data_IF_345738879351
#
_entry.id   IF_345738879351
#
_cell.length_a   1.000
_cell.length_b   1.000
_cell.length_c   1.000
_cell.angle_alpha   90.00
_cell.angle_beta   90.00
_cell.angle_gamma   90.00
#
_symmetry.space_group_name_H-M   'P 1'
#
loop_
_entity.id
_entity.type
_entity.pdbx_description
1 polymer ?
#
# COMPACT_ATOMS: atom_id res chain seq x y z
N UNK A 1 5.23 -12.19 -11.42
CA UNK A 1 5.45 -11.60 -10.19
C UNK A 1 4.23 -10.18 -9.77
N UNK A 2 4.27 -10.24 -8.68
CA UNK A 2 3.19 -9.55 -8.05
C UNK A 2 3.45 -8.14 -6.76
N UNK A 3 3.14 -7.45 -6.82
CA UNK A 3 4.29 -6.36 -5.09
C UNK A 3 2.71 -5.84 -4.73
N UNK A 4 2.98 -5.79 -3.37
CA UNK A 4 2.15 -5.07 -2.61
C UNK A 4 2.55 -4.19 -1.39
N UNK A 5 2.34 -2.96 -1.69
CA UNK A 5 2.59 -1.97 -0.30
C UNK A 5 1.76 -1.16 0.10
N UNK A 6 1.98 -0.45 1.49
CA UNK A 6 1.33 0.02 2.28
C UNK A 6 0.66 1.57 1.69
N UNK A 7 -0.80 1.90 2.06
CA UNK A 7 -1.03 3.15 1.53
C UNK A 7 -0.40 4.33 2.65
N UNK A 8 -1.05 5.72 1.89
CA UNK A 8 -0.83 6.82 2.88
C UNK A 8 -1.49 7.26 3.73
N UNK A 9 -1.29 7.81 4.51
CA UNK A 9 -2.12 8.71 5.72
C UNK A 9 -2.61 10.07 5.11
N UNK A 10 -1.41 11.32 4.53
CA UNK A 10 -1.90 12.40 4.30
C UNK A 10 -2.03 11.83 2.26
N UNK A 11 -2.93 12.61 2.28
CA UNK A 11 -3.53 12.51 0.46
C UNK A 11 -3.73 13.31 -0.33
N UNK A 12 -3.07 13.70 -1.09
CA UNK A 12 -3.22 14.96 -3.10
C UNK A 12 -4.13 14.95 -3.69
N UNK A 13 -5.41 15.73 -3.72
CA UNK A 13 -6.25 15.55 -4.49
C UNK A 13 -5.85 17.27 -5.58
N UNK A 14 -5.18 18.24 -5.23
CA UNK A 14 -4.92 19.30 -5.76
C UNK A 14 -4.02 19.08 -6.96
N UNK A 15 -2.67 18.39 -6.99
CA UNK A 15 -1.64 18.02 -7.91
C UNK A 15 -2.61 17.72 -9.05
N UNK A 16 -1.49 18.20 -10.26
CA UNK A 16 -2.28 17.61 -11.77
C UNK A 16 -1.93 16.10 -11.62
N UNK A 17 -2.98 15.45 -12.66
CA UNK A 17 -2.94 14.21 -12.30
C UNK A 17 -2.34 13.62 -13.37
N UNK A 18 -0.52 12.88 -13.36
CA UNK A 18 -0.54 12.51 -14.58
C UNK A 18 -0.18 11.40 -15.32
N UNK A 19 -1.96 10.88 -15.44
CA UNK A 19 -2.65 9.98 -16.31
C UNK A 19 -4.05 9.93 -15.85
N UNK A 20 -4.90 10.31 -17.24
CA UNK A 20 -6.73 10.34 -17.26
C UNK A 20 -7.05 8.91 -16.71
N UNK A 21 -6.13 8.14 -17.59
CA UNK A 21 -6.30 6.61 -17.34
C UNK A 21 -7.20 6.00 -15.64
N UNK A 22 -8.11 5.15 -15.45
CA UNK A 22 -8.47 5.20 -14.06
C UNK A 22 -9.76 3.53 -14.53
N UNK A 23 -9.41 3.26 -13.40
CA UNK A 23 -10.33 2.00 -12.95
C UNK A 23 -11.26 2.21 -11.45
N UNK A 24 -12.07 1.30 -11.57
CA UNK A 24 -12.64 1.03 -10.21
C UNK A 24 -12.28 0.36 -9.39
N UNK A 25 -12.41 0.35 -7.59
CA UNK A 25 -11.98 -0.36 -6.58
C UNK A 25 -13.26 -1.76 -7.48
N UNK A 26 -12.65 -3.35 -6.42
CA UNK A 26 -13.03 -4.32 -6.73
C UNK A 26 -14.23 -4.57 -5.66
N UNK A 27 -13.18 -4.31 -4.34
CA UNK A 27 -14.21 -4.20 -3.13
C UNK A 27 -15.17 -2.98 -2.61
N UNK A 28 -15.76 -2.16 -3.28
CA UNK A 28 -16.63 -1.18 -3.08
C UNK A 28 -18.01 -1.50 -3.05
N UNK A 29 -18.34 -2.73 -2.35
CA UNK A 29 -19.59 -3.58 -1.83
C UNK A 29 -19.35 -3.32 -0.48
N UNK A 30 -17.78 -3.94 -0.01
CA UNK A 30 -17.25 -3.84 1.01
C UNK A 30 -16.88 -2.77 2.11
N UNK A 31 -16.36 -1.76 1.23
CA UNK A 31 -16.20 -0.33 1.61
C UNK A 31 -17.12 0.38 2.01
N UNK A 32 -18.59 -0.30 1.72
CA UNK A 32 -19.81 0.30 1.76
C UNK A 32 -19.89 0.01 2.97
N UNK A 33 -19.92 -1.28 3.56
CA UNK A 33 -20.02 -1.37 4.91
C UNK A 33 -19.26 -1.02 5.72
N UNK A 34 -18.53 -0.82 5.73
CA UNK A 34 -17.21 -0.25 6.57
C UNK A 34 -17.78 1.59 7.26
N UNK A 35 -18.11 1.92 5.20
CA UNK A 35 -18.27 3.39 5.48
C UNK A 35 -19.31 4.07 6.08
N UNK A 36 -20.55 2.79 6.08
CA UNK A 36 -21.93 2.84 6.78
C UNK A 36 -21.44 3.51 8.33
N UNK A 37 -21.04 2.22 8.69
CA UNK A 37 -20.78 2.27 10.51
C UNK A 37 -19.38 3.18 10.76
N UNK A 38 -18.66 4.10 9.79
CA UNK A 38 -17.75 5.02 10.15
C UNK A 38 -18.65 6.18 10.07
N UNK A 39 -19.54 6.38 9.37
CA UNK A 39 -20.56 7.67 9.31
C UNK A 39 -21.24 7.87 10.71
N UNK A 40 -21.45 6.90 11.16
CA UNK A 40 -21.85 6.56 12.81
C UNK A 40 -21.54 7.38 13.88
N UNK A 41 -20.21 7.60 13.58
CA UNK A 41 -18.99 8.13 14.32
C UNK A 41 -18.97 9.42 14.79
N UNK A 42 -19.15 9.68 15.58
CA UNK A 42 -18.83 11.38 15.97
C UNK A 42 -17.00 11.71 16.01
N UNK A 43 -16.82 12.89 15.94
CA UNK A 43 -15.53 13.41 16.29
C UNK A 43 -14.79 13.18 16.81
N UNK A 44 -15.51 12.83 18.14
CA UNK A 44 -14.91 12.37 19.15
C UNK A 44 -14.38 10.91 19.69
N UNK A 45 -15.74 10.21 18.62
CA UNK A 45 -15.29 8.90 18.76
C UNK A 45 -14.02 8.64 17.39
N UNK A 46 -14.34 9.43 16.43
CA UNK A 46 -12.81 9.01 15.12
C UNK A 46 -11.41 9.26 15.90
N UNK A 47 -11.17 10.53 16.87
CA UNK A 47 -9.99 10.92 17.28
C UNK A 47 -9.30 9.68 18.20
N UNK A 48 -10.65 9.25 19.51
CA UNK A 48 -10.06 8.34 20.07
C UNK A 48 -10.01 6.99 19.43
N UNK A 49 -10.22 6.87 18.48
CA UNK A 49 -10.58 5.36 17.45
C UNK A 49 -8.74 5.24 16.62
N UNK A 50 -8.52 6.87 16.37
CA UNK A 50 -7.49 6.54 15.03
C UNK A 50 -6.77 7.18 16.02
N UNK A 51 -6.56 7.80 17.39
CA UNK A 51 -5.19 8.43 17.93
C UNK A 51 -4.85 9.58 17.08
N UNK A 52 -5.80 10.75 17.08
CA UNK A 52 -5.53 11.85 15.95
C UNK A 52 -5.97 12.89 16.95
N UNK A 53 -5.94 14.44 16.37
CA UNK A 53 -6.15 15.35 16.68
C UNK A 53 -7.31 15.73 16.74
N UNK A 54 -8.09 17.11 17.32
CA UNK A 54 -9.47 16.97 17.09
C UNK A 54 -10.00 17.71 15.99
N UNK A 55 -8.97 18.35 15.37
CA UNK A 55 -8.91 19.22 13.86
C UNK A 55 -9.06 18.26 12.56
N UNK A 56 -8.12 16.83 12.97
CA UNK A 56 -8.13 15.75 11.87
C UNK A 56 -9.23 15.19 12.14
N UNK A 57 -9.74 14.71 12.97
CA UNK A 57 -10.59 13.78 13.32
C UNK A 57 -12.14 14.37 12.66
N UNK A 58 -12.36 16.17 13.46
CA UNK A 58 -13.12 16.92 11.83
C UNK A 58 -13.15 16.45 10.90
N UNK A 59 -12.04 16.79 10.00
CA UNK A 59 -11.88 16.61 8.82
C UNK A 59 -12.14 14.97 8.00
N UNK A 60 -11.74 14.08 8.97
CA UNK A 60 -12.27 12.54 8.94
C UNK A 60 -13.70 12.58 8.75
N UNK A 61 -14.58 12.92 9.75
CA UNK A 61 -15.55 12.63 10.03
C UNK A 61 -16.10 13.32 8.21
N UNK A 62 -16.11 14.83 8.01
CA UNK A 62 -16.53 15.18 7.03
C UNK A 62 -16.24 14.82 5.75
N UNK A 63 -15.31 13.85 5.45
CA UNK A 63 -14.62 12.75 4.86
C UNK A 63 -15.62 11.57 4.55
N UNK A 64 -16.28 11.06 5.58
CA UNK A 64 -16.85 9.80 6.10
C UNK A 64 -18.17 10.59 5.51
N UNK A 65 -18.76 11.45 6.05
CA UNK A 65 -20.35 11.81 5.33
C UNK A 65 -19.89 11.92 3.99
N UNK A 66 -18.89 13.02 3.30
CA UNK A 66 -19.00 13.03 2.00
C UNK A 66 -19.19 11.44 0.92
N UNK A 67 -18.61 10.73 1.49
CA UNK A 67 -17.92 9.40 0.96
C UNK A 67 -19.41 8.61 0.05
N UNK A 68 -19.15 9.00 -1.11
CA UNK A 68 -20.65 8.58 -1.88
C UNK A 68 -20.11 7.82 -3.62
N UNK A 69 -20.72 6.92 -3.90
CA UNK A 69 -20.72 6.44 -5.26
C UNK A 69 -21.42 6.87 -6.02
N UNK A 70 -21.65 6.92 -7.72
CA UNK A 70 -20.23 6.65 -8.47
C UNK A 70 -18.90 7.38 -7.76
N UNK A 71 -17.48 6.63 -7.91
CA UNK A 71 -16.72 7.53 -8.05
C UNK A 71 -15.99 8.07 -9.73
N UNK A 72 -15.52 9.31 -9.71
CA UNK A 72 -15.52 9.84 -10.97
C UNK A 72 -14.48 11.17 -10.59
N UNK A 73 -13.60 11.23 -12.00
CA UNK A 73 -12.59 12.15 -11.13
C UNK A 73 -12.88 13.35 -11.30
N UNK A 74 -14.11 14.10 -10.59
CA UNK A 74 -14.70 15.06 -9.82
C UNK A 74 -14.49 14.63 -8.50
N UNK A 75 -14.37 13.35 -8.24
CA UNK A 75 -14.70 12.90 -6.36
C UNK A 75 -13.73 12.10 -6.42
N UNK A 76 -12.94 11.61 -6.84
CA UNK A 76 -12.14 10.62 -6.87
C UNK A 76 -10.57 10.85 -7.50
N UNK A 77 -9.56 10.11 -7.15
CA UNK A 77 -8.38 10.08 -7.67
C UNK A 77 -7.95 8.82 -7.62
N UNK A 78 -6.86 8.37 -8.91
CA UNK A 78 -6.04 7.32 -8.62
C UNK A 78 -5.34 7.10 -7.50
N UNK A 79 -5.62 5.92 -7.12
CA UNK A 79 -4.96 5.72 -5.45
C UNK A 79 -3.51 5.93 -5.28
N UNK A 80 -2.70 5.42 -6.35
CA UNK A 80 -1.18 5.91 -6.77
C UNK A 80 -0.54 7.11 -6.86
N UNK A 81 -1.58 7.94 -7.32
CA UNK A 81 -1.61 9.84 -7.33
C UNK A 81 -1.98 10.05 -6.34
N UNK A 82 -2.86 9.78 -5.33
CA UNK A 82 -3.67 10.10 -4.68
C UNK A 82 -3.32 9.83 -2.83
N UNK A 83 -1.96 8.92 -2.69
CA UNK A 83 -1.58 8.62 -1.64
C UNK A 83 -0.30 9.34 -1.55
N UNK A 84 -0.14 10.20 -0.31
CA UNK A 84 1.08 11.04 -0.35
C UNK A 84 1.73 10.45 1.00
N UNK A 85 2.80 10.45 0.67
CA UNK A 85 4.17 10.06 1.94
C UNK A 85 5.47 9.31 1.53
N UNK A 86 6.09 9.03 2.34
CA UNK A 86 7.56 8.14 2.57
C UNK A 86 7.98 7.21 1.01
N UNK A 87 6.38 6.30 1.31
CA UNK A 87 6.63 5.33 0.14
C UNK A 87 6.56 5.79 -1.18
N UNK A 88 5.07 6.86 -1.27
CA UNK A 88 4.88 7.00 -2.63
C UNK A 88 5.75 8.31 -2.83
N UNK A 89 6.76 8.58 -2.04
CA UNK A 89 7.61 9.17 -2.23
C UNK A 89 8.97 8.82 -3.33
N UNK A 90 9.07 7.51 -2.68
CA UNK A 90 10.15 6.69 -3.17
C UNK A 90 9.66 6.06 -4.50
N UNK A 91 7.91 6.19 -4.80
CA UNK A 91 7.28 5.91 -5.52
C UNK A 91 7.60 6.61 -6.97
N UNK A 92 7.46 8.23 -6.53
CA UNK A 92 6.99 8.85 -7.71
C UNK A 92 6.53 8.96 -8.76
N UNK A 93 5.23 8.25 -8.54
CA UNK A 93 4.16 8.29 -9.94
C UNK A 93 3.90 9.09 -10.92
N UNK A 94 4.27 10.35 -10.17
CA UNK A 94 4.01 11.47 -11.01
C UNK A 94 4.96 11.27 -12.10
N UNK A 95 6.22 10.63 -12.14
CA UNK A 95 6.88 10.25 -13.65
C UNK A 95 6.91 9.06 -14.42
N UNK A 96 6.11 8.80 -13.88
CA UNK A 96 5.48 7.69 -15.02
C UNK A 96 5.18 7.60 -15.96
N UNK A 97 5.51 6.91 -16.94
CA UNK A 97 5.04 6.96 -18.69
C UNK A 97 3.78 5.92 -18.63
N UNK A 98 2.57 6.33 -19.64
CA UNK A 98 1.82 5.18 -19.85
C UNK A 98 2.55 3.61 -19.60
N UNK A 99 3.20 3.03 -20.06
CA UNK A 99 3.51 1.95 -20.14
C UNK A 99 4.21 1.37 -18.37
N UNK A 100 4.69 2.43 -17.67
CA UNK A 100 4.86 2.38 -16.30
C UNK A 100 3.57 1.92 -15.78
N UNK A 101 2.49 2.78 -16.15
CA UNK A 101 1.17 2.89 -15.46
C UNK A 101 0.60 1.68 -15.63
N UNK A 102 0.55 1.44 -17.08
CA UNK A 102 -0.12 -0.24 -17.63
C UNK A 102 0.43 -1.43 -16.59
N UNK A 103 1.85 -1.42 -16.28
CA UNK A 103 2.96 -2.45 -15.32
C UNK A 103 2.72 -2.41 -14.46
N UNK A 104 2.28 -1.14 -13.58
CA UNK A 104 1.70 -0.86 -12.23
C UNK A 104 0.49 -1.58 -12.13
N UNK A 105 -0.25 -1.27 -12.59
CA UNK A 105 -2.02 -1.86 -12.71
C UNK A 105 -1.67 -2.92 -13.01
N UNK A 106 -1.30 -3.51 -12.93
CA UNK A 106 -0.87 -5.21 -13.81
C UNK A 106 0.16 -6.01 -12.49
N UNK A 107 1.09 -5.36 -11.86
CA UNK A 107 1.75 -5.97 -10.89
C UNK A 107 2.23 -5.38 -9.34
N UNK A 108 1.15 -4.52 -9.08
CA UNK A 108 1.22 -3.75 -8.11
C UNK A 108 -0.27 -3.75 -7.55
N UNK A 109 -0.12 -3.45 -6.37
CA UNK A 109 -1.56 -4.19 -5.70
C UNK A 109 -1.01 -2.93 -3.85
N UNK A 110 -2.11 -2.27 -3.58
CA UNK A 110 -1.85 -1.37 -2.48
C UNK A 110 -3.02 -1.55 -1.31
N UNK A 111 -2.33 -2.18 -0.56
CA UNK A 111 -3.47 -3.00 0.81
C UNK A 111 -3.86 -1.34 1.36
N UNK A 112 -5.45 -1.54 2.05
CA UNK A 112 -5.93 -0.46 2.38
C UNK A 112 -7.05 -1.35 3.42
N UNK A 113 -6.85 -0.27 4.58
CA UNK A 113 -7.95 -0.65 5.80
C UNK A 113 -9.45 -0.43 4.92
N UNK A 114 -9.95 0.56 4.33
CA UNK A 114 -11.02 0.70 3.69
C UNK A 114 -11.95 0.45 2.53
N UNK A 115 -10.40 0.35 1.45
CA UNK A 115 -10.73 -0.21 0.23
C UNK A 115 -10.51 -1.80 0.00
N UNK A 116 -9.74 -2.77 1.20
CA UNK A 116 -9.31 -4.09 1.20
C UNK A 116 -8.10 -3.81 0.28
N UNK A 117 -8.04 -4.14 -0.89
CA UNK A 117 -7.05 -3.87 -1.76
C UNK A 117 -7.39 -2.98 -3.11
N UNK A 118 -6.38 -2.35 -3.34
CA UNK A 118 -6.57 -1.33 -4.78
C UNK A 118 -5.93 -1.47 -5.53
N UNK A 119 -5.50 -1.51 -6.75
CA UNK A 119 -5.31 -1.17 -7.91
C UNK A 119 -4.69 0.54 -8.32
N UNK A 120 -3.35 0.51 -8.88
CA UNK A 120 -2.68 1.98 -8.56
C UNK A 120 -3.57 2.95 -9.18
N UNK A 121 -4.46 2.50 -10.63
CA UNK A 121 -5.21 3.25 -11.08
C UNK A 121 -6.83 3.53 -10.56
N UNK A 122 -6.99 2.78 -9.61
CA UNK A 122 -8.45 2.30 -8.76
C UNK A 122 -8.73 4.09 -8.39
N UNK A 123 -9.92 4.68 -8.55
CA UNK A 123 -10.24 5.95 -7.98
C UNK A 123 -10.12 5.55 -6.54
N UNK A 124 -10.30 6.44 -5.67
CA UNK A 124 -10.38 6.49 -4.77
C UNK A 124 -11.01 7.98 -3.82
N UNK A 125 -12.02 7.87 -3.06
CA UNK A 125 -11.67 9.08 -2.32
C UNK A 125 -11.22 9.15 -0.88
N UNK A 126 -11.23 10.46 -0.43
CA UNK A 126 -10.18 10.85 0.60
C UNK A 126 -11.21 10.10 1.70
N UNK A 127 -10.25 9.60 2.74
CA UNK A 127 -10.67 8.76 3.67
C UNK A 127 -9.47 8.80 4.73
N UNK A 128 -9.72 8.28 6.01
CA UNK A 128 -8.33 8.00 6.77
C UNK A 128 -9.07 6.22 8.09
N UNK A 129 -8.79 5.57 7.72
CA UNK A 129 -8.78 4.39 8.04
C UNK A 129 -7.71 3.23 8.40
N UNK A 130 -6.75 3.41 8.93
CA UNK A 130 -5.85 2.26 8.81
C UNK A 130 -5.82 0.67 9.08
N UNK A 131 -5.27 0.00 8.91
CA UNK A 131 -5.69 -1.52 9.00
C UNK A 131 -5.55 -1.80 10.32
N UNK A 132 -4.62 -1.59 11.62
CA UNK A 132 -4.82 -1.98 12.59
C UNK A 132 -5.78 -1.54 14.09
N UNK A 133 -6.54 -0.53 12.93
CA UNK A 133 -7.98 0.14 13.83
C UNK A 133 -8.60 -1.30 14.37
N UNK A 134 -9.23 -0.58 15.48
CA UNK A 134 -10.40 -1.62 16.36
C UNK A 134 -11.78 -1.42 16.17
N UNK A 135 -12.17 -1.40 15.09
CA UNK A 135 -13.70 -1.09 14.85
C UNK A 135 -14.77 -1.71 14.48
N UNK A 136 -15.42 -1.95 15.31
CA UNK A 136 -16.30 -2.22 16.00
C UNK A 136 -17.57 -3.07 14.43
N UNK A 137 -17.85 -4.00 13.60
CA UNK A 137 -18.23 -4.09 12.51
C UNK A 137 -19.00 -5.19 12.52
N UNK A 138 -20.01 -5.73 11.60
CA UNK A 138 -20.78 -7.10 11.54
C UNK A 138 -20.52 -7.75 11.16
N UNK A 139 -19.05 -7.94 10.61
CA UNK A 139 -17.86 -8.95 10.62
C UNK A 139 -16.84 -9.48 11.60
N UNK A 140 -16.68 -8.79 12.77
CA UNK A 140 -15.84 -9.01 14.02
C UNK A 140 -15.39 -7.14 14.28
N UNK A 141 -14.34 -7.11 15.81
CA UNK A 141 -14.01 -6.20 16.10
C UNK A 141 -13.34 -5.42 15.97
N UNK A 142 -12.56 -5.81 14.44
CA UNK A 142 -11.50 -4.89 14.20
C UNK A 142 -11.63 -5.40 12.36
N UNK A 143 -10.60 -4.20 11.56
CA UNK A 143 -10.78 -4.42 10.63
C UNK A 143 -9.81 -5.90 9.93
N UNK A 144 -9.38 -6.43 10.52
CA UNK A 144 -8.20 -8.35 10.11
C UNK A 144 -9.89 -8.97 9.82
N UNK A 145 -10.70 -8.91 10.77
CA UNK A 145 -11.88 -9.88 11.53
C UNK A 145 -12.66 -9.26 10.09
N UNK A 146 -12.71 -8.37 9.73
CA UNK A 146 -14.00 -7.78 8.60
C UNK A 146 -13.39 -8.36 7.37
N UNK A 147 -12.44 -8.07 6.84
CA UNK A 147 -11.71 -8.63 5.15
C UNK A 147 -11.51 -9.81 5.24
N UNK A 148 -11.18 -10.78 6.53
CA UNK A 148 -11.04 -11.87 6.63
C UNK A 148 -10.01 -12.57 5.68
N UNK A 149 -10.26 -13.43 4.45
CA UNK A 149 -9.71 -13.95 3.82
C UNK A 149 -9.81 -13.34 2.42
N UNK A 150 -10.86 -11.82 1.87
CA UNK A 150 -11.08 -11.23 0.24
C UNK A 150 -10.21 -10.51 0.53
N UNK A 151 -9.15 -10.00 1.20
CA UNK A 151 -8.00 -9.39 0.66
C UNK A 151 -7.03 -10.87 0.03
N UNK A 152 -6.75 -11.73 0.66
CA UNK A 152 -6.23 -12.80 0.17
C UNK A 152 -6.44 -13.36 -0.96
N UNK A 153 -7.85 -13.56 -1.07
CA UNK A 153 -8.30 -14.30 -2.73
C UNK A 153 -8.43 -13.19 -3.76
N UNK A 154 -8.46 -11.84 -3.40
CA UNK A 154 -7.80 -11.01 -4.11
C UNK A 154 -6.53 -11.24 -4.61
N UNK A 155 -5.93 -10.93 -3.61
CA UNK A 155 -4.39 -11.15 -4.51
C UNK A 155 -3.93 -12.86 -5.24
N UNK A 156 -4.73 -13.84 -4.87
CA UNK A 156 -4.30 -14.96 -5.46
C UNK A 156 -5.02 -14.98 -6.84
N UNK A 157 -6.32 -14.36 -7.05
CA UNK A 157 -6.24 -13.86 -8.53
C UNK A 157 -5.38 -12.81 -9.21
N UNK A 158 -4.72 -11.96 -8.58
CA UNK A 158 -3.94 -11.04 -9.18
C UNK A 158 -2.80 -12.19 -9.46
N UNK A 159 -2.54 -12.64 -8.49
CA UNK A 159 -1.03 -13.84 -8.49
C UNK A 159 -1.05 -14.35 -9.40
N UNK A 160 -2.56 -15.30 -9.59
CA UNK A 160 -2.21 -16.55 -10.61
C UNK A 160 -2.34 -15.99 -12.05
N UNK A 161 -2.89 -14.47 -12.20
CA UNK A 161 -2.22 -13.92 -13.72
C UNK A 161 -0.86 -13.48 -13.83
N UNK A 162 -0.34 -13.65 -12.77
CA UNK A 162 1.68 -13.68 -13.09
C UNK A 162 2.12 -14.31 -13.66
N UNK A 163 1.59 -16.15 -13.49
CA UNK A 163 2.59 -17.39 -13.82
C UNK A 163 3.54 -17.61 -13.16
N UNK A 164 3.63 -17.17 -12.03
CA UNK A 164 5.21 -17.02 -11.32
C UNK A 164 4.63 -17.26 -10.20
N UNK A 165 3.35 -17.29 -9.37
CA UNK A 165 3.35 -17.40 -7.80
C UNK A 165 3.73 -16.44 -6.68
N UNK A 166 4.48 -15.66 -7.35
CA UNK A 166 5.59 -14.64 -6.58
C UNK A 166 4.53 -13.20 -6.08
N UNK A 167 4.97 -13.08 -4.68
CA UNK A 167 4.77 -11.89 -3.73
C UNK A 167 5.72 -11.06 -3.36
N UNK A 168 6.05 -9.87 -3.95
CA UNK A 168 7.01 -9.21 -3.06
C UNK A 168 5.97 -8.36 -2.08
N UNK A 169 6.43 -8.76 -0.57
CA UNK A 169 6.07 -7.97 0.15
C UNK A 169 6.38 -6.62 0.54
N UNK A 170 6.39 -5.77 -0.32
CA UNK A 170 6.66 -3.83 0.07
C UNK A 170 5.99 -3.31 1.12
N UNK A 171 4.81 -3.76 1.84
CA UNK A 171 4.18 -3.52 2.89
C UNK A 171 4.51 -3.27 4.13
N UNK A 172 4.35 -2.49 5.49
CA UNK A 172 4.26 -2.47 6.52
C UNK A 172 3.74 -4.09 7.05
N UNK A 173 4.59 -4.56 8.17
CA UNK A 173 3.39 -5.53 8.69
C UNK A 173 1.99 -5.31 9.25
N UNK A 174 2.10 -3.80 9.78
CA UNK A 174 0.27 -3.66 9.60
C UNK A 174 -0.42 -3.91 8.68
N UNK A 175 -0.39 -3.70 7.69
CA UNK A 175 -0.73 -3.52 6.19
C UNK A 175 -1.07 -5.45 5.71
N UNK A 176 0.21 -5.81 5.97
CA UNK A 176 0.49 -7.18 5.73
C UNK A 176 -0.30 -8.13 6.20
N UNK A 177 -0.39 -7.74 7.69
CA UNK A 177 -0.98 -8.80 8.74
C UNK A 177 -2.79 -9.42 8.53
N UNK A 178 -3.05 -8.48 6.90
CA UNK A 178 -4.89 -8.78 6.60
C UNK A 178 -4.61 -9.52 5.79
N UNK A 179 -3.37 -10.23 5.03
CA UNK A 179 -3.07 -11.20 4.26
C UNK A 179 -2.70 -12.40 4.86
N UNK A 180 -3.84 -13.39 4.69
CA UNK A 180 -3.73 -14.52 5.12
C UNK A 180 -2.89 -15.38 4.92
N UNK A 181 -1.39 -15.26 5.14
CA UNK A 181 -0.56 -17.00 4.84
C UNK A 181 -0.91 -17.89 4.46
N UNK A 182 -2.08 -19.12 5.12
CA UNK A 182 -2.42 -20.29 4.96
C UNK A 182 -3.19 -20.76 3.77
N UNK A 183 -3.68 -19.22 3.43
CA UNK A 183 -4.69 -19.72 1.98
C UNK A 183 -3.96 -18.56 1.04
N UNK A 184 -2.92 -18.04 1.19
CA UNK A 184 -2.03 -17.59 -0.43
C UNK A 184 -1.59 -18.37 -0.87
N UNK A 185 -1.28 -18.34 -2.52
CA UNK A 185 -0.90 -19.33 -3.35
C UNK A 185 0.11 -18.54 -4.08
N UNK A 186 1.32 -18.39 -2.86
CA UNK A 186 2.24 -17.98 -3.42
C UNK A 186 3.55 -17.62 -2.54
N UNK A 187 4.43 -17.91 -3.29
CA UNK A 187 6.16 -17.32 -2.14
C UNK A 187 6.06 -16.33 -1.88
N UNK A 188 6.06 -15.96 -0.70
CA UNK A 188 6.43 -14.27 -0.35
C UNK A 188 7.85 -13.81 -0.01
N UNK A 189 8.07 -12.87 -0.61
CA UNK A 189 9.37 -12.41 -0.25
C UNK A 189 9.17 -11.23 0.23
N UNK A 190 10.22 -10.81 1.33
CA UNK A 190 10.51 -9.77 2.09
C UNK A 190 11.24 -9.17 2.17
N UNK A 191 11.78 -7.95 0.97
CA UNK A 191 12.82 -7.02 1.36
C UNK A 191 12.65 -6.17 2.52
N UNK A 192 13.66 -6.27 2.83
CA UNK A 192 13.95 -5.41 4.45
C UNK A 192 15.22 -4.29 3.81
N UNK A 193 14.99 -2.90 4.48
CA UNK A 193 15.85 -2.20 3.94
C UNK A 193 16.67 -1.51 5.37
N UNK A 194 18.38 -1.84 5.53
CA UNK A 194 18.74 -1.59 6.77
C UNK A 194 19.92 -0.37 6.67
N UNK A 195 19.86 0.99 7.25
CA UNK A 195 20.99 1.65 6.95
C UNK A 195 22.19 1.53 7.84
N UNK A 196 22.97 1.91 7.61
CA UNK A 196 24.52 1.61 8.64
C UNK A 196 24.29 3.31 9.94
N UNK A 197 23.83 2.55 11.04
CA UNK A 197 23.96 3.81 11.73
C UNK A 197 24.64 3.06 13.65
N UNK A 198 26.02 3.76 14.47
CA UNK A 198 26.05 3.53 15.28
C UNK A 198 26.71 1.67 14.75
N UNK A 199 27.92 1.14 14.34
CA UNK A 199 28.50 0.24 14.10
C UNK A 199 27.25 -0.66 13.69
N UNK A 200 26.68 -0.37 13.20
CA UNK A 200 25.60 -1.86 12.51
C UNK A 200 24.57 -1.27 11.96
N UNK A 201 24.66 -2.41 11.03
CA UNK A 201 23.16 -1.99 10.39
C UNK A 201 21.38 -1.79 11.44
N UNK A 202 20.72 -0.96 11.32
CA UNK A 202 19.30 -0.79 11.21
C UNK A 202 18.89 -0.92 10.26
N UNK A 203 17.18 -1.05 10.43
CA UNK A 203 15.93 -0.49 10.21
C UNK A 203 16.06 0.79 10.64
N UNK A 204 16.27 2.01 9.81
CA UNK A 204 15.41 3.00 10.17
C UNK A 204 14.09 3.57 9.57
N UNK A 205 12.90 3.73 10.17
CA UNK A 205 11.54 3.50 9.77
C UNK A 205 11.27 4.40 8.42
N UNK A 206 11.90 5.93 8.70
CA UNK A 206 11.50 7.49 7.50
C UNK A 206 11.99 6.59 6.09
N UNK A 207 13.88 5.95 6.32
CA UNK A 207 14.44 5.66 5.27
C UNK A 207 14.08 4.31 4.65
N UNK A 208 13.25 2.75 5.59
CA UNK A 208 12.70 1.89 4.92
C UNK A 208 11.69 2.50 4.13
N UNK A 209 10.42 3.05 4.57
CA UNK A 209 9.08 3.67 3.78
C UNK A 209 9.49 3.79 2.77
N UNK A 210 10.99 5.07 2.48
CA UNK A 210 10.81 5.55 1.29
C UNK A 210 12.08 4.45 0.30
N UNK A 211 12.55 3.42 0.75
CA UNK A 211 13.20 2.57 0.32
C UNK A 211 12.08 1.48 -0.92
N UNK A 212 11.13 1.45 0.30
CA UNK A 212 10.30 -0.09 -0.29
C UNK A 212 9.59 1.00 -1.24
N UNK A 213 9.38 2.24 -1.63
CA UNK A 213 8.87 3.20 -2.60
C UNK A 213 9.74 3.20 -3.91
N UNK A 214 10.89 2.99 -3.24
CA UNK A 214 12.02 3.54 -4.40
C UNK A 214 12.51 1.70 -4.90
N UNK A 215 11.80 0.71 -4.54
CA UNK A 215 12.29 -0.71 -4.87
C UNK A 215 10.72 -1.27 -5.54
N UNK A 216 9.62 -0.37 -5.35
CA UNK A 216 8.20 -0.83 -6.13
C UNK A 216 8.87 0.14 -7.61
N UNK A 217 8.99 1.23 -7.48
CA UNK A 217 9.70 2.26 -8.96
C UNK A 217 10.02 1.18 -9.63
N UNK A 218 11.93 0.83 -9.28
CA UNK A 218 12.41 0.10 -9.95
C UNK A 218 11.93 -1.43 -10.42
N UNK A 219 11.27 -1.54 -10.07
CA UNK A 219 10.42 -2.91 -10.18
C UNK A 219 9.90 -3.06 -11.88
N UNK A 220 9.09 -1.51 -11.55
CA UNK A 220 8.29 -0.73 -12.27
C UNK A 220 8.48 -0.27 -13.53
N UNK A 221 9.56 0.77 -13.23
CA UNK A 221 10.31 1.16 -14.43
C UNK A 221 11.23 0.50 -15.59
N UNK A 222 11.76 -0.96 -14.66
CA UNK A 222 12.55 -1.96 -15.45
C UNK A 222 11.51 -3.16 -16.38
N UNK A 223 10.15 -2.85 -15.65
CA UNK A 223 9.40 -3.92 -15.84
C UNK A 223 10.02 -5.32 -15.36
N UNK A 224 10.35 -5.55 -14.01
CA UNK A 224 10.80 -6.13 -13.77
C UNK A 224 9.87 -8.04 -13.23
N UNK A 225 10.24 -8.87 -14.00
CA UNK A 225 9.04 -10.37 -13.85
C UNK A 225 9.75 -11.11 -13.25
N UNK A 226 11.35 -11.15 -13.50
CA UNK A 226 12.79 -12.17 -12.73
C UNK A 226 12.95 -12.04 -11.00
N UNK A 227 12.93 -12.63 -10.49
CA UNK A 227 12.50 -12.64 -9.01
C UNK A 227 13.71 -12.53 -8.81
N UNK A 228 15.08 -13.19 -9.36
CA UNK A 228 16.40 -12.94 -9.44
C UNK A 228 17.13 -11.52 -9.84
N UNK A 229 16.97 -11.35 -10.38
CA UNK A 229 17.10 -9.29 -10.72
C UNK A 229 16.85 -8.40 -9.73
N UNK A 230 16.00 -9.06 -8.87
CA UNK A 230 15.99 -7.81 -8.30
C UNK A 230 16.86 -7.76 -7.00
N UNK A 231 17.79 -8.73 -6.80
CA UNK A 231 18.91 -8.70 -6.16
C UNK A 231 19.86 -7.72 -6.69
N UNK A 232 19.41 -6.93 -7.70
CA UNK A 232 20.35 -6.10 -8.47
C UNK A 232 20.24 -4.74 -8.01
N UNK A 233 19.24 -4.49 -7.07
CA UNK A 233 18.48 -3.01 -6.81
C UNK A 233 19.50 -2.31 -6.18
N UNK A 234 20.43 -1.17 -6.70
CA UNK A 234 21.27 -0.69 -6.31
C UNK A 234 20.90 1.18 -6.09
N UNK A 235 19.25 1.60 -5.96
CA UNK A 235 19.02 2.16 -5.82
C UNK A 235 19.25 2.97 -4.98
N UNK A 236 19.69 4.31 -4.59
CA UNK A 236 20.14 5.45 -3.64
C UNK A 236 21.47 5.02 -2.83
N UNK A 237 22.01 3.99 -2.78
CA UNK A 237 23.37 3.47 -2.34
C UNK A 237 22.76 2.04 -1.77
N UNK A 238 21.61 1.66 -1.54
CA UNK A 238 21.44 0.45 -1.40
C UNK A 238 21.70 -1.23 -1.92
N UNK A 239 21.94 -1.87 -1.12
CA UNK A 239 22.90 -2.99 -2.26
C UNK A 239 22.43 -4.05 -1.48
N UNK A 240 21.69 -5.70 -2.22
CA UNK A 240 21.65 -6.71 -1.43
C UNK A 240 22.79 -7.57 -0.87
N UNK A 241 22.27 -7.58 0.21
CA UNK A 241 23.26 -8.62 1.11
C UNK A 241 22.99 -10.19 1.51
N UNK A 242 23.83 -11.39 1.28
CA UNK A 242 24.17 -12.60 1.19
C UNK A 242 23.73 -12.52 2.45
N UNK A 243 24.62 -12.16 3.25
CA UNK A 243 25.11 -12.52 4.57
C UNK A 243 23.92 -12.23 5.70
N UNK A 244 23.12 -11.61 5.61
CA UNK A 244 21.94 -10.58 6.20
C UNK A 244 20.65 -11.10 5.80
N UNK A 245 20.52 -11.70 4.53
CA UNK A 245 19.34 -12.05 3.73
C UNK A 245 19.45 -13.86 4.25
N UNK A 246 18.15 -14.27 4.56
CA UNK A 246 17.83 -15.46 5.48
C UNK A 246 16.45 -16.25 4.30
N UNK A 247 16.60 -17.17 3.56
CA UNK A 247 15.27 -17.49 2.47
C UNK A 247 14.89 -16.55 1.75
N UNK A 248 13.69 -16.38 2.22
CA UNK A 248 12.45 -15.09 1.75
C UNK A 248 12.72 -14.09 2.08
N UNK A 249 13.35 -13.90 3.65
CA UNK A 249 13.76 -12.36 4.25
C UNK A 249 15.35 -11.70 3.48
N UNK A 250 14.89 -11.32 2.74
CA UNK A 250 16.11 -10.61 1.86
C UNK A 250 16.26 -9.13 2.36
N UNK A 251 17.53 -8.67 2.45
CA UNK A 251 18.12 -7.35 3.25
C UNK A 251 19.09 -7.10 2.43
N UNK A 252 18.50 -5.25 2.25
CA UNK A 252 19.27 -4.40 1.17
C UNK A 252 20.14 -3.04 2.55
N UNK A 253 20.96 -3.27 2.52
CA UNK A 253 22.10 -2.35 3.16
C UNK A 253 22.17 -1.54 2.77
N UNK A 254 22.40 -0.07 3.22
CA UNK A 254 23.17 1.65 2.64
C UNK A 254 23.92 2.06 3.79
N UNK A 255 25.39 1.98 3.31
CA UNK A 255 26.42 2.88 4.25
C UNK A 255 26.53 3.83 4.38
N UNK A 256 26.18 4.86 3.50
CA UNK A 256 26.12 5.99 3.37
C UNK A 256 24.50 6.89 3.31
N UNK A 257 24.65 7.59 3.86
CA UNK A 257 23.47 8.82 3.98
C UNK A 257 24.24 9.68 2.88
N UNK A 258 24.14 9.63 1.38
CA UNK A 258 24.33 10.74 0.88
C UNK A 258 22.62 11.04 0.67
#
# INVERSE_FOLDING_TARGET
MLLVVSPAKNLDYESPVATELYSQPELLADSKVLMKKCKTLTPADISSLMAISDKLAGLNAARFGEWATPFTPENARQAVLAFNGDVYTGLDAKSFSDDDFTFAQQHMRILSGLYGLLRPLDLMQAYRLEMGKKLDNDRGSNLYQFWGDIITEHLNVAIAAQGDNVLINLASNEYFKAVNKKVLKAEVITPAFKDWKNGQFKMISFFAKKARGLMARYIIEHQITDLEKLKDFDVAGYQYSSELSKANDWVFTRKTLD
#
